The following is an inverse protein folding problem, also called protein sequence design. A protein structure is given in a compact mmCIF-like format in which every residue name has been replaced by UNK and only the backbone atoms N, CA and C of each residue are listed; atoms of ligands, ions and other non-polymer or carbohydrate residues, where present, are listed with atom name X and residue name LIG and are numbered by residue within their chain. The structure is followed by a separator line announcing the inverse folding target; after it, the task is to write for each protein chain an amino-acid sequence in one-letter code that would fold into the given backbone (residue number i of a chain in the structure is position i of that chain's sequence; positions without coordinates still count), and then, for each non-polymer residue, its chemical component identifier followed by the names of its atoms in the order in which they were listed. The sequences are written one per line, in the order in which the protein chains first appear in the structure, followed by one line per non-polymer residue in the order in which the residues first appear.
data_IF_438746351901
#
_entry.id   IF_438746351901
#
_cell.length_a   1.000
_cell.length_b   1.000
_cell.length_c   1.000
_cell.angle_alpha   90.00
_cell.angle_beta   90.00
_cell.angle_gamma   90.00
#
_symmetry.space_group_name_H-M   'P 1'
#
loop_
_entity.id
_entity.type
_entity.pdbx_description
1 polymer ?
#
# COMPACT_ATOMS: atom_id res chain seq x y z
N UNK A 1 11.45 26.97 4.88
CA UNK A 1 10.71 27.80 4.58
C UNK A 1 9.58 28.44 4.76
N UNK A 2 9.02 29.60 4.81
CA UNK A 2 8.19 30.14 5.17
C UNK A 2 6.71 29.27 5.44
N UNK A 3 5.96 28.93 3.86
CA UNK A 3 4.96 28.31 4.16
C UNK A 3 4.95 26.69 4.71
N UNK A 4 6.43 26.51 4.56
CA UNK A 4 6.77 25.11 5.49
C UNK A 4 6.72 24.98 6.92
N UNK A 5 6.91 26.25 7.54
CA UNK A 5 6.77 26.68 8.89
C UNK A 5 5.58 26.43 9.05
N UNK A 6 4.82 27.66 8.32
CA UNK A 6 3.14 27.68 8.65
C UNK A 6 2.27 26.36 8.69
N UNK A 7 2.47 24.97 8.05
CA UNK A 7 1.91 23.60 7.85
C UNK A 7 2.51 22.85 9.13
N UNK A 8 3.72 23.12 9.74
CA UNK A 8 4.50 22.34 11.30
C UNK A 8 3.64 23.65 12.36
N UNK A 9 2.94 25.00 12.10
CA UNK A 9 2.76 25.46 13.13
C UNK A 9 1.34 25.05 13.39
N UNK A 10 0.39 25.13 12.01
CA UNK A 10 -1.03 24.60 12.13
C UNK A 10 -1.19 23.18 12.92
N UNK A 11 -0.53 22.24 12.42
CA UNK A 11 -0.42 21.09 13.79
C UNK A 11 -0.22 20.97 15.10
N UNK A 12 0.97 22.42 15.10
CA UNK A 12 0.75 22.36 16.75
C UNK A 12 -0.33 22.80 17.13
N UNK A 13 -0.56 24.30 17.02
CA UNK A 13 -1.46 25.02 17.60
C UNK A 13 -2.62 24.09 17.72
N UNK A 14 -3.13 23.19 16.41
CA UNK A 14 -4.14 22.33 16.73
C UNK A 14 -4.14 21.07 18.09
N UNK A 15 -2.82 20.56 18.04
CA UNK A 15 -2.18 19.45 18.88
C UNK A 15 -2.41 20.11 20.69
N UNK A 16 -1.94 21.58 20.69
CA UNK A 16 -2.00 22.10 22.15
C UNK A 16 -3.14 22.37 22.32
N UNK A 17 -4.30 22.82 21.90
CA UNK A 17 -5.48 23.43 21.57
C UNK A 17 -6.57 22.04 21.98
N UNK A 18 -6.26 21.07 21.62
CA UNK A 18 -7.49 19.87 21.06
C UNK A 18 -6.82 18.92 21.34
N UNK A 19 -5.43 18.42 21.53
CA UNK A 19 -5.65 16.47 21.17
C UNK A 19 -4.31 16.36 22.86
N UNK A 20 -3.53 17.63 23.30
CA UNK A 20 -2.75 17.28 24.18
C UNK A 20 -2.74 16.51 25.48
N UNK A 21 -4.27 16.83 26.14
CA UNK A 21 -4.53 15.99 26.79
C UNK A 21 -5.22 14.30 26.27
N UNK A 22 -5.87 14.26 25.61
CA UNK A 22 -6.06 13.09 25.03
C UNK A 22 -4.48 12.18 24.77
N UNK A 23 -4.10 12.45 24.10
CA UNK A 23 -2.37 12.05 23.71
C UNK A 23 -2.07 11.84 25.04
N UNK A 24 -1.40 12.38 25.88
CA UNK A 24 -1.35 11.84 27.01
C UNK A 24 -1.97 10.94 28.01
N UNK A 25 -3.11 11.15 27.86
CA UNK A 25 -4.22 10.05 28.89
C UNK A 25 -4.18 8.77 27.63
N UNK A 26 -3.68 8.56 26.53
CA UNK A 26 -3.51 7.58 25.74
C UNK A 26 -2.08 7.10 25.64
N UNK A 27 -1.08 7.22 25.84
CA UNK A 27 0.22 7.54 25.51
C UNK A 27 0.78 7.46 24.22
N UNK A 28 -0.02 8.30 23.60
CA UNK A 28 0.76 8.99 22.30
C UNK A 28 1.40 10.03 22.44
N UNK A 29 2.80 9.67 21.54
CA UNK A 29 3.53 10.79 21.86
C UNK A 29 2.99 12.03 20.09
N UNK A 30 3.22 12.96 19.89
CA UNK A 30 3.24 14.00 19.28
C UNK A 30 4.36 14.95 18.95
N UNK A 31 5.39 14.78 17.84
CA UNK A 31 6.51 15.50 17.64
C UNK A 31 6.97 15.96 16.46
N UNK A 32 7.36 17.22 15.63
CA UNK A 32 7.82 17.43 15.23
C UNK A 32 9.20 17.04 14.25
N UNK A 33 9.84 16.83 13.23
CA UNK A 33 10.76 15.93 12.93
C UNK A 33 10.79 16.67 11.56
N UNK A 34 12.28 17.10 11.28
CA UNK A 34 12.98 17.39 10.00
C UNK A 34 12.85 16.27 9.18
N UNK A 35 12.56 16.80 7.36
CA UNK A 35 12.31 15.70 6.60
C UNK A 35 13.44 14.47 6.60
N UNK A 36 14.78 15.00 6.79
CA UNK A 36 16.02 14.28 6.51
C UNK A 36 16.04 13.03 7.78
N UNK A 37 15.48 13.76 8.97
CA UNK A 37 15.60 12.96 10.05
C UNK A 37 14.71 11.43 10.22
N UNK A 38 13.59 12.10 9.59
CA UNK A 38 12.39 11.24 9.56
C UNK A 38 12.15 10.06 8.55
N UNK A 39 13.13 10.66 7.69
CA UNK A 39 13.64 9.75 6.13
C UNK A 39 14.46 8.29 6.99
N UNK A 40 15.22 8.95 7.76
CA UNK A 40 16.30 8.12 8.46
C UNK A 40 15.58 7.32 9.78
N UNK A 41 14.09 7.61 10.45
CA UNK A 41 13.93 7.16 11.29
C UNK A 41 12.63 6.36 10.89
N UNK A 42 12.25 6.69 9.54
CA UNK A 42 11.05 5.54 9.07
C UNK A 42 11.98 4.02 8.31
N UNK A 43 13.25 3.95 8.14
CA UNK A 43 13.80 2.85 7.75
C UNK A 43 14.42 2.18 8.63
N UNK A 44 14.27 2.97 9.95
CA UNK A 44 14.75 2.07 11.29
C UNK A 44 13.81 1.52 12.12
N UNK A 45 12.69 2.31 12.14
CA UNK A 45 11.91 2.19 13.29
C UNK A 45 10.42 0.89 13.06
N UNK A 46 10.35 0.44 13.67
CA UNK A 46 9.25 -0.77 13.70
C UNK A 46 8.16 -0.31 13.17
N UNK A 47 7.86 0.67 13.26
CA UNK A 47 6.17 1.41 12.77
C UNK A 47 5.68 2.23 14.15
N UNK A 48 4.35 1.50 14.01
CA UNK A 48 3.13 2.26 15.02
C UNK A 48 3.46 3.73 14.64
N UNK A 49 3.22 4.71 13.83
CA UNK A 49 3.29 5.75 13.85
C UNK A 49 2.42 6.54 12.60
N UNK A 50 2.20 7.44 12.73
CA UNK A 50 1.77 8.00 11.35
C UNK A 50 2.45 8.82 11.06
N UNK A 51 2.59 9.62 10.35
CA UNK A 51 3.32 10.48 9.53
C UNK A 51 2.67 11.33 8.54
N UNK A 52 2.38 12.92 8.98
CA UNK A 52 1.67 13.91 8.20
C UNK A 52 3.12 14.20 7.71
N UNK A 53 2.61 14.19 6.10
CA UNK A 53 3.73 15.09 5.10
C UNK A 53 2.66 16.25 4.32
N UNK A 54 3.52 17.46 3.71
CA UNK A 54 2.61 17.64 3.05
C UNK A 54 2.84 16.83 1.32
N UNK A 55 2.18 17.41 0.54
CA UNK A 55 1.93 16.67 -0.89
C UNK A 55 3.21 16.17 -1.63
N UNK A 56 3.87 16.84 -1.97
CA UNK A 56 5.24 16.24 -2.77
C UNK A 56 6.04 15.83 -1.61
N UNK A 57 6.39 16.19 -0.53
CA UNK A 57 6.94 15.06 0.42
C UNK A 57 6.73 13.76 0.61
N UNK A 58 5.17 14.01 0.99
CA UNK A 58 4.60 12.69 1.20
C UNK A 58 4.64 11.71 -0.23
N UNK A 59 4.74 12.02 -1.09
CA UNK A 59 4.66 11.68 -2.86
C UNK A 59 6.10 10.91 -3.15
N UNK A 60 7.05 11.74 -2.66
CA UNK A 60 8.84 11.52 -2.64
C UNK A 60 8.69 10.47 -1.58
N UNK A 61 8.16 10.56 -0.47
CA UNK A 61 8.64 10.08 1.04
C UNK A 61 8.43 8.72 0.48
N UNK A 62 6.98 8.61 0.33
CA UNK A 62 6.04 7.39 -0.15
C UNK A 62 7.11 6.17 -0.99
N UNK A 63 7.17 6.80 -1.97
CA UNK A 63 8.01 5.79 -3.33
C UNK A 63 9.14 5.68 -2.42
N UNK A 64 10.04 6.15 -1.83
CA UNK A 64 11.45 5.90 -1.60
C UNK A 64 11.52 4.69 -0.20
N UNK A 65 9.87 4.59 0.51
CA UNK A 65 9.88 3.71 1.81
C UNK A 65 9.46 2.45 1.08
N UNK A 66 8.81 2.57 -0.16
CA UNK A 66 8.34 1.35 -0.67
C UNK A 66 9.68 0.77 -1.59
N UNK A 67 10.40 1.45 -2.01
CA UNK A 67 11.29 0.78 -2.82
C UNK A 67 12.68 0.23 -1.46
N UNK A 68 12.61 0.88 -0.44
CA UNK A 68 13.58 0.42 0.75
C UNK A 68 12.60 -1.05 1.13
N UNK A 69 11.47 -1.34 1.12
CA UNK A 69 11.05 -2.59 1.50
C UNK A 69 10.44 -3.09 0.72
N UNK A 70 10.84 -2.80 -0.66
CA UNK A 70 10.11 -4.47 -1.66
C UNK A 70 10.05 -3.10 -3.14
N UNK A 71 8.93 -2.98 -3.39
CA UNK A 71 8.66 -2.90 -5.32
C UNK A 71 7.82 -1.65 -4.79
N UNK A 72 7.65 -0.59 -5.52
CA UNK A 72 6.90 0.03 -5.94
C UNK A 72 5.07 -0.70 -6.66
N UNK A 73 5.28 -1.43 -6.95
CA UNK A 73 4.55 -2.66 -8.00
C UNK A 73 3.48 -3.23 -6.45
N UNK A 74 3.79 -3.07 -5.22
CA UNK A 74 3.49 -3.32 -3.96
C UNK A 74 2.57 -2.17 -3.31
N UNK A 75 2.82 -1.22 -3.84
CA UNK A 75 2.12 0.31 -3.31
C UNK A 75 0.89 -0.03 -3.56
N UNK A 76 0.13 0.52 -2.92
CA UNK A 76 -1.80 1.27 -3.01
C UNK A 76 -1.41 2.80 -2.06
N UNK A 77 -1.93 3.58 -3.00
CA UNK A 77 -2.76 5.12 -2.00
C UNK A 77 -3.86 4.93 -2.23
N UNK A 78 -4.35 5.41 -1.04
CA UNK A 78 -5.97 5.52 -0.94
C UNK A 78 -5.99 7.28 -0.58
N UNK A 79 -7.13 8.17 -1.16
CA UNK A 79 -7.82 9.57 -0.53
C UNK A 79 -9.07 8.94 0.38
N UNK A 80 -8.96 9.81 1.37
CA UNK A 80 -10.19 9.67 2.32
C UNK A 80 -10.73 11.07 2.83
N UNK A 81 -11.93 11.06 2.36
CA UNK A 81 -12.41 12.34 3.32
C UNK A 81 -12.48 12.16 4.58
N UNK A 82 -12.33 13.64 5.46
CA UNK A 82 -12.07 14.19 6.34
C UNK A 82 -13.49 13.19 7.68
N UNK A 83 -14.40 12.78 6.93
CA UNK A 83 -15.21 11.88 7.86
C UNK A 83 -15.11 10.57 7.74
N UNK A 84 -14.06 10.07 7.19
CA UNK A 84 -14.16 8.45 6.73
C UNK A 84 -15.24 8.05 5.65
N UNK A 85 -15.64 8.49 5.23
CA UNK A 85 -17.43 7.85 4.47
C UNK A 85 -16.98 7.72 2.93
N UNK A 86 -15.62 8.36 1.91
CA UNK A 86 -15.43 7.85 0.80
C UNK A 86 -14.10 8.06 0.75
N UNK A 87 -14.15 7.14 -0.02
CA UNK A 87 -12.23 6.72 -0.24
C UNK A 87 -12.21 6.52 -1.59
N UNK A 88 -11.27 6.39 -1.86
CA UNK A 88 -10.79 6.31 -3.79
C UNK A 88 -9.29 5.59 -3.24
N UNK A 89 -8.92 4.53 -3.68
CA UNK A 89 -8.24 3.46 -3.87
C UNK A 89 -7.29 3.46 -5.65
N UNK A 90 -6.20 3.47 -5.33
CA UNK A 90 -5.33 3.35 -6.51
C UNK A 90 -3.37 2.68 -6.54
N UNK A 91 -3.58 1.93 -7.01
CA UNK A 91 -1.79 1.68 -7.83
C UNK A 91 -0.91 2.63 -7.66
N UNK A 92 -0.30 3.00 -6.39
CA UNK A 92 0.04 4.44 -6.70
C UNK A 92 1.62 4.35 -7.36
N UNK A 93 1.84 3.55 -8.92
CA UNK A 93 2.62 3.83 -9.48
C UNK A 93 2.05 4.12 -11.10
N UNK A 94 2.53 4.67 -11.93
CA UNK A 94 1.87 5.10 -13.05
C UNK A 94 1.65 3.58 -14.53
N UNK A 95 1.57 4.06 -15.49
CA UNK A 95 0.88 3.48 -16.48
C UNK A 95 1.08 2.44 -16.99
N UNK A 96 3.04 2.05 -16.39
CA UNK A 96 4.05 0.97 -17.65
C UNK A 96 3.94 1.04 -18.96
N UNK A 97 3.86 2.23 -18.96
CA UNK A 97 3.67 2.54 -21.04
C UNK A 97 4.45 1.29 -21.32
N UNK A 98 6.03 1.17 -21.21
CA UNK A 98 6.80 0.52 -21.68
C UNK A 98 6.21 -1.06 -21.90
N UNK A 99 5.68 -1.41 -20.90
CA UNK A 99 5.07 -3.60 -21.25
C UNK A 99 4.11 -3.38 -21.33
N UNK A 100 2.59 -2.06 -21.42
CA UNK A 100 2.17 -2.34 -22.81
C UNK A 100 2.32 -2.02 -23.91
N UNK A 101 3.02 -1.12 -24.12
CA UNK A 101 3.88 -1.17 -25.96
C UNK A 101 4.40 -2.23 -26.27
N UNK A 102 4.94 -3.40 -25.13
CA UNK A 102 5.43 -5.05 -25.66
C UNK A 102 4.21 -5.86 -25.63
N UNK A 103 3.98 -5.32 -24.50
CA UNK A 103 1.87 -6.57 -24.79
C UNK A 103 1.32 -5.90 -26.25
N UNK A 104 1.51 -5.09 -26.83
CA UNK A 104 0.98 -4.70 -28.03
C UNK A 104 1.63 -5.12 -28.89
N UNK A 105 2.86 -5.33 -29.06
CA UNK A 105 3.53 -6.25 -30.20
C UNK A 105 3.43 -7.64 -29.94
N UNK A 106 2.92 -8.33 -29.06
CA UNK A 106 2.44 -9.77 -28.51
C UNK A 106 3.62 -10.39 -28.23
N UNK A 107 4.33 -9.86 -27.08
CA UNK A 107 5.44 -10.14 -26.23
C UNK A 107 4.85 -10.73 -25.14
N UNK A 108 5.67 -11.27 -24.13
CA UNK A 108 4.91 -11.70 -22.93
C UNK A 108 5.60 -10.62 -22.16
N UNK A 109 4.75 -9.94 -20.95
CA UNK A 109 5.07 -9.34 -19.86
C UNK A 109 4.98 -9.67 -18.87
N UNK A 110 5.85 -9.10 -18.07
CA UNK A 110 5.31 -9.34 -15.93
C UNK A 110 5.46 -8.39 -15.61
N UNK A 111 4.31 -7.42 -15.66
CA UNK A 111 3.71 -6.14 -14.61
C UNK A 111 3.53 -6.98 -13.78
N UNK A 112 3.95 -6.64 -11.99
CA UNK A 112 3.22 -6.55 -11.19
C UNK A 112 1.75 -6.14 -10.94
N UNK A 113 1.21 -7.06 -10.82
CA UNK A 113 -0.65 -6.29 -10.79
C UNK A 113 -1.61 -6.21 -9.23
N UNK A 114 -0.40 -6.77 -8.50
CA UNK A 114 -0.78 -6.61 -6.96
C UNK A 114 -1.51 -5.06 -6.28
N UNK A 115 -0.73 -4.27 -6.39
CA UNK A 115 -1.04 -2.63 -6.14
C UNK A 115 -2.27 -2.61 -6.82
N UNK A 116 -2.76 -2.87 -7.73
CA UNK A 116 -4.11 -2.57 -8.78
C UNK A 116 -5.15 -3.90 -7.32
N UNK A 117 -4.69 -4.89 -7.33
CA UNK A 117 -5.54 -6.12 -6.64
C UNK A 117 -5.61 -5.06 -5.30
N UNK A 118 -4.52 -4.65 -4.39
CA UNK A 118 -4.82 -4.38 -3.31
C UNK A 118 -5.80 -2.97 -3.19
N UNK A 119 -5.61 -2.03 -4.27
CA UNK A 119 -6.54 -0.98 -4.50
C UNK A 119 -8.07 -1.45 -4.16
N UNK A 120 -8.77 -2.33 -5.03
CA UNK A 120 -10.06 -3.33 -4.89
C UNK A 120 -9.93 -3.48 -3.75
N UNK A 121 -9.16 -4.73 -3.33
CA UNK A 121 -9.49 -5.31 -2.03
C UNK A 121 -9.56 -3.99 -0.66
N UNK A 122 -8.68 -3.19 -0.61
CA UNK A 122 -8.88 -1.47 0.23
C UNK A 122 -10.03 -0.77 -0.03
N UNK A 123 -10.98 -0.51 -0.99
CA UNK A 123 -12.24 -0.03 -1.80
C UNK A 123 -13.01 -1.44 -1.15
N UNK A 124 -13.04 -2.56 -1.67
CA UNK A 124 -14.11 -3.19 -0.92
C UNK A 124 -14.34 -3.99 0.84
N UNK A 125 -12.85 -3.24 1.16
CA UNK A 125 -13.08 -3.46 3.13
C UNK A 125 -13.54 -2.41 3.54
N UNK A 126 -13.67 -1.16 2.82
CA UNK A 126 -14.41 0.00 3.11
C UNK A 126 -15.62 0.11 2.68
N UNK A 127 -16.11 -0.70 1.72
CA UNK A 127 -17.68 -0.85 1.37
C UNK A 127 -17.98 -1.39 2.26
N UNK A 128 -17.72 -3.00 2.38
CA UNK A 128 -18.00 -3.69 3.85
C UNK A 128 -17.97 -3.30 4.80
N UNK A 129 -17.21 -2.60 5.43
CA UNK A 129 -17.41 -1.90 6.90
C UNK A 129 -18.84 -0.68 7.03
N UNK A 130 -18.55 -0.14 5.77
CA UNK A 130 -19.93 0.52 5.68
C UNK A 130 -21.49 0.20 5.39
N UNK A 131 -21.52 -0.83 4.81
CA UNK A 131 -22.76 -1.50 4.65
C UNK A 131 -23.01 -2.59 5.46
N UNK A 132 -22.34 -2.80 6.82
CA UNK A 132 -22.30 -4.41 7.16
C UNK A 132 -22.22 -4.99 6.72
N UNK A 133 -21.27 -5.58 5.79
CA UNK A 133 -21.33 -6.54 4.87
C UNK A 133 -20.00 -6.88 5.02
N UNK A 134 -20.01 -8.05 6.60
CA UNK A 134 -18.54 -8.60 6.66
C UNK A 134 -17.98 -9.54 6.19
N UNK A 135 -18.77 -10.00 5.31
CA UNK A 135 -18.15 -11.27 3.91
C UNK A 135 -17.23 -10.61 3.04
N UNK A 136 -17.96 -8.90 2.64
CA UNK A 136 -17.23 -8.47 1.59
C UNK A 136 -16.00 -8.32 2.08
N UNK A 137 -15.26 -8.12 3.30
CA UNK A 137 -14.86 -7.74 4.01
C UNK A 137 -13.64 -8.66 4.06
N UNK A 138 -14.06 -10.11 4.63
CA UNK A 138 -13.26 -11.13 4.83
C UNK A 138 -12.57 -11.51 3.46
N UNK A 139 -14.03 -11.56 1.99
CA UNK A 139 -13.48 -11.92 0.73
C UNK A 139 -11.53 -10.93 0.42
N UNK A 140 -11.88 -9.48 0.63
CA UNK A 140 -10.82 -8.72 0.58
C UNK A 140 -9.80 -9.07 1.36
N UNK A 141 -9.67 -9.29 2.97
CA UNK A 141 -8.55 -10.04 3.56
C UNK A 141 -8.17 -11.42 2.71
N UNK A 142 -9.01 -12.04 2.80
CA UNK A 142 -9.02 -13.35 1.62
C UNK A 142 -7.79 -13.03 0.23
N UNK A 143 -8.55 -12.11 -0.40
CA UNK A 143 -7.29 -11.71 -1.57
C UNK A 143 -6.07 -11.54 -1.30
N UNK A 144 -5.93 -10.40 -0.56
CA UNK A 144 -4.55 -10.22 -0.19
C UNK A 144 -3.96 -10.74 0.37
N UNK A 145 -4.12 -11.63 1.66
CA UNK A 145 -3.31 -12.84 2.24
C UNK A 145 -2.80 -13.64 0.44
N UNK A 146 -3.93 -14.47 0.05
CA UNK A 146 -3.39 -15.15 -1.25
C UNK A 146 -2.36 -14.60 -1.95
N UNK A 147 -2.52 -13.28 -2.53
CA UNK A 147 -1.42 -12.51 -3.10
C UNK A 147 0.31 -12.56 -2.05
N UNK A 148 0.19 -12.60 -1.18
CA UNK A 148 0.94 -12.43 -0.13
C UNK A 148 1.83 -13.87 -0.24
N UNK A 149 0.66 -14.78 -0.04
CA UNK A 149 1.57 -16.18 0.36
C UNK A 149 1.68 -16.56 -1.28
N UNK A 150 1.28 -16.21 -2.80
CA UNK A 150 1.67 -16.98 -4.08
C UNK A 150 3.19 -16.07 -4.13
N UNK A 151 3.48 -15.17 -3.50
CA UNK A 151 5.08 -14.41 -3.33
C UNK A 151 5.74 -15.32 -2.50
N UNK A 152 5.63 -15.62 -1.07
CA UNK A 152 6.14 -16.50 -0.74
C UNK A 152 6.72 -18.05 -1.21
N UNK A 153 5.50 -18.00 -1.68
CA UNK A 153 5.54 -19.32 -2.47
C UNK A 153 6.87 -19.72 -3.35
N UNK A 154 7.50 -18.66 -3.53
CA UNK A 154 8.24 -18.19 -4.86
C UNK A 154 7.50 -18.13 -6.36
N UNK A 155 6.08 -17.98 -6.58
CA UNK A 155 5.40 -17.78 -7.60
C UNK A 155 5.19 -16.23 -7.30
N UNK A 156 6.16 -15.39 -8.23
CA UNK A 156 6.13 -13.66 -8.57
C UNK A 156 6.64 -13.31 -9.90
N UNK A 157 6.26 -11.98 -10.06
CA UNK A 157 6.30 -11.05 -11.21
C UNK A 157 7.75 -10.85 -10.85
N UNK A 158 8.78 -10.36 -12.79
CA UNK A 158 9.82 -10.00 -12.42
C UNK A 158 10.42 -9.32 -11.47
N UNK A 159 9.64 -8.43 -11.44
CA UNK A 159 10.32 -7.15 -10.08
C UNK A 159 10.51 -7.67 -9.21
N UNK A 160 9.83 -8.63 -8.50
CA UNK A 160 9.76 -9.52 -7.19
C UNK A 160 11.46 -10.72 -7.27
N UNK A 161 10.75 -11.20 -7.98
CA UNK A 161 12.38 -12.15 -8.49
C UNK A 161 13.89 -10.99 -8.52
N UNK A 162 13.79 -10.18 -9.25
CA UNK A 162 14.93 -9.22 -9.46
C UNK A 162 15.75 -9.27 -8.11
N UNK A 163 14.64 -9.03 -6.88
CA UNK A 163 14.77 -8.71 -5.78
C UNK A 163 15.68 -9.21 -4.78
N UNK A 164 15.36 -10.64 -5.37
CA UNK A 164 15.61 -12.38 -4.26
C UNK A 164 17.22 -12.15 -5.34
N UNK A 165 16.89 -12.59 -6.57
CA UNK A 165 18.07 -12.54 -7.40
C UNK A 165 17.95 -13.46 -8.60
N UNK A 166 19.18 -13.35 -9.32
CA UNK A 166 19.07 -13.57 -10.79
C UNK A 166 18.93 -14.94 -11.09
N UNK A 167 18.60 -15.70 -10.22
CA UNK A 167 18.06 -17.32 -10.45
C UNK A 167 17.00 -17.93 -9.98
N UNK A 168 16.31 -16.54 -9.41
CA UNK A 168 14.86 -16.27 -8.71
C UNK A 168 13.79 -16.59 -10.31
N UNK A 169 12.58 -17.91 -10.37
CA UNK A 169 12.23 -17.97 -11.49
C UNK A 169 10.93 -17.05 -11.43
N UNK A 170 10.45 -16.24 -12.41
CA UNK A 170 9.24 -15.57 -12.26
C UNK A 170 7.99 -15.92 -13.32
N UNK A 171 7.24 -15.54 -13.16
CA UNK A 171 5.99 -15.22 -14.00
C UNK A 171 5.55 -13.75 -14.88
N UNK A 172 4.81 -14.34 -15.95
CA UNK A 172 4.15 -13.53 -16.51
C UNK A 172 2.80 -13.05 -15.94
N UNK A 173 2.64 -11.77 -16.05
CA UNK A 173 1.39 -11.27 -15.54
C UNK A 173 0.25 -12.11 -15.14
N UNK A 174 -0.08 -12.94 -16.76
CA UNK A 174 -1.58 -13.98 -16.86
C UNK A 174 -1.32 -14.84 -16.06
N UNK A 175 0.00 -15.33 -15.46
CA UNK A 175 0.78 -16.50 -14.89
C UNK A 175 -0.06 -16.69 -13.63
N UNK A 176 0.92 -15.31 -13.10
CA UNK A 176 0.68 -14.88 -11.89
C UNK A 176 -0.58 -14.46 -11.24
N UNK A 177 -1.87 -14.21 -12.00
CA UNK A 177 -3.07 -14.00 -12.25
C UNK A 177 -3.53 -15.25 -12.06
N UNK A 178 -3.52 -16.11 -13.01
CA UNK A 178 -3.78 -17.47 -12.79
C UNK A 178 -3.41 -18.43 -11.70
N UNK A 179 -2.08 -18.02 -10.93
CA UNK A 179 -1.63 -18.68 -9.73
C UNK A 179 -2.62 -17.75 -8.68
N UNK A 180 -2.82 -17.04 -8.66
CA UNK A 180 -3.68 -16.25 -7.81
C UNK A 180 -5.22 -17.11 -7.97
N UNK A 181 -5.34 -16.60 -8.88
CA UNK A 181 -7.01 -17.55 -9.00
C UNK A 181 -7.04 -18.69 -8.24
N UNK A 182 -6.63 -19.79 -9.00
CA UNK A 182 -6.60 -20.96 -8.42
C UNK A 182 -6.28 -21.55 -6.96
N UNK A 183 -5.49 -20.74 -6.24
CA UNK A 183 -5.62 -20.58 -4.92
C UNK A 183 -6.71 -19.90 -4.22
N UNK A 184 -7.15 -18.73 -4.83
CA UNK A 184 -8.65 -18.08 -4.23
C UNK A 184 -9.48 -19.08 -4.58
N UNK A 185 -9.84 -20.13 -5.69
CA UNK A 185 -11.01 -20.75 -5.89
C UNK A 185 -10.84 -22.06 -4.79
N UNK A 186 -9.78 -22.42 -4.19
CA UNK A 186 -9.57 -23.82 -3.16
C UNK A 186 -9.55 -22.92 -2.02
N UNK A 187 -9.08 -21.82 -1.49
CA UNK A 187 -9.63 -20.86 0.13
C UNK A 187 -11.19 -20.53 -0.21
N UNK A 188 -11.96 -20.33 -1.11
CA UNK A 188 -13.37 -20.29 -1.34
C UNK A 188 -14.68 -21.63 -0.93
N UNK A 189 -13.44 -22.48 -1.36
CA UNK A 189 -14.35 -24.18 -1.52
C UNK A 189 -13.92 -24.14 0.16
N UNK A 190 -13.01 -23.55 0.60
CA UNK A 190 -12.08 -24.52 2.11
C UNK A 190 -13.22 -23.84 3.23
N UNK A 191 -14.05 -22.47 3.33
CA UNK A 191 -14.25 -21.89 4.06
C UNK A 191 -14.57 -19.78 4.20
N UNK A 192 -14.91 -19.64 2.88
CA UNK A 192 -16.25 -18.53 3.04
C UNK A 192 -17.73 -18.64 3.43
N UNK A 193 -17.69 -20.35 3.91
CA UNK A 193 -18.90 -20.49 4.30
C UNK A 193 -19.22 -20.37 5.86
#
# INVERSE_FOLDING_TARGET
KAYDGRFKDIFQEIFDAEFREEFAARGITYEHRLIDDMVASALKWEGGYVWACKNYDGDVQSDIVAQGFGSLGLMTSVLMTPDGKTVEAEAAHGTVTRHYRQHQQGKPTSTNPIASIFAWTRGLAHRGKLDGTPEVARFADTLERICIETVEAGQMTKDLALLIGPEQPWLTTQDFLAAIDERLARATLDGLG
#
